data_IF_503598214493
#
_entry.id   IF_503598214493
#
_cell.length_a   1.000
_cell.length_b   1.000
_cell.length_c   1.000
_cell.angle_alpha   90.00
_cell.angle_beta   90.00
_cell.angle_gamma   90.00
#
_symmetry.space_group_name_H-M   'P 1'
#
loop_
_entity.id
_entity.type
_entity.pdbx_description
1 polymer ?
#
# COMPACT_ATOMS: atom_id res chain seq x y z
N UNK A 1 -26.02 -20.85 40.12
CA UNK A 1 -25.37 -19.60 40.24
C UNK A 1 -24.79 -19.10 40.86
N UNK A 2 -23.31 -18.99 40.21
CA UNK A 2 -21.85 -18.62 40.45
C UNK A 2 -21.68 -17.47 39.42
N UNK A 3 -21.67 -16.00 39.88
CA UNK A 3 -21.41 -14.80 39.60
C UNK A 3 -19.95 -14.74 39.51
N UNK A 4 -19.81 -14.69 38.08
CA UNK A 4 -18.48 -14.42 37.41
C UNK A 4 -18.08 -12.98 37.70
N UNK A 5 -17.42 -12.03 38.99
CA UNK A 5 -17.16 -11.07 38.65
C UNK A 5 -16.06 -10.77 37.77
N UNK A 6 -16.75 -9.78 36.52
CA UNK A 6 -15.96 -8.97 35.64
C UNK A 6 -14.53 -7.75 36.33
N UNK A 7 -13.12 -8.41 36.74
CA UNK A 7 -12.10 -6.87 36.46
C UNK A 7 -12.33 -5.98 35.26
N UNK A 8 -13.04 -5.21 35.77
CA UNK A 8 -12.71 -3.77 34.37
C UNK A 8 -11.16 -3.49 34.29
N UNK A 9 -10.36 -3.72 33.32
CA UNK A 9 -8.92 -3.09 33.24
C UNK A 9 -8.96 -1.24 32.93
N UNK A 10 -8.72 -0.94 33.92
CA UNK A 10 -8.50 0.14 34.13
C UNK A 10 -7.91 1.52 33.32
N UNK A 11 -7.99 1.59 32.29
CA UNK A 11 -7.30 2.51 31.52
C UNK A 11 -7.24 4.16 31.85
N UNK A 12 -6.01 4.17 32.56
CA UNK A 12 -6.02 5.41 32.99
C UNK A 12 -5.21 6.73 31.78
N UNK A 13 -5.42 7.56 32.65
CA UNK A 13 -4.57 8.88 31.16
C UNK A 13 -3.04 8.93 31.04
N UNK A 14 -2.62 8.34 31.84
CA UNK A 14 -1.34 8.50 32.07
C UNK A 14 -0.86 7.46 30.74
N UNK A 15 -1.48 6.98 29.90
CA UNK A 15 -0.62 6.63 28.60
C UNK A 15 -0.75 7.39 27.70
N UNK A 16 -1.38 8.30 27.43
CA UNK A 16 -1.19 9.28 26.61
C UNK A 16 0.49 10.21 26.49
N UNK A 17 0.77 10.34 27.88
CA UNK A 17 1.72 10.91 28.43
C UNK A 17 3.07 9.87 27.85
N UNK A 18 2.74 8.85 27.96
CA UNK A 18 4.56 7.66 27.65
C UNK A 18 4.09 7.76 26.02
N UNK A 19 3.01 7.99 25.15
CA UNK A 19 3.09 7.94 23.94
C UNK A 19 4.05 8.77 23.07
N UNK A 20 3.61 9.96 23.87
CA UNK A 20 4.30 11.09 23.24
C UNK A 20 5.88 11.14 23.96
N UNK A 21 6.28 10.96 24.50
CA UNK A 21 7.62 10.68 25.40
C UNK A 21 8.51 9.78 24.57
N UNK A 22 7.09 8.68 23.85
CA UNK A 22 8.00 7.47 22.75
C UNK A 22 8.81 8.04 21.86
N UNK A 23 7.63 9.25 21.28
CA UNK A 23 7.62 9.73 19.85
C UNK A 23 8.93 10.56 20.25
N UNK A 24 9.14 11.82 21.39
CA UNK A 24 10.51 12.63 21.56
C UNK A 24 11.37 11.57 21.30
N UNK A 25 11.19 10.25 22.41
CA UNK A 25 12.57 9.34 22.03
C UNK A 25 13.39 8.66 21.05
N UNK A 26 12.10 8.57 19.75
CA UNK A 26 12.92 8.18 18.42
C UNK A 26 13.25 9.13 17.73
N UNK A 27 13.09 10.34 17.89
CA UNK A 27 13.49 11.10 17.10
C UNK A 27 14.54 11.80 17.02
N UNK A 28 15.19 11.71 18.81
CA UNK A 28 16.68 12.27 19.20
C UNK A 28 17.62 11.24 18.44
N UNK A 29 17.93 9.91 18.29
CA UNK A 29 19.12 9.57 17.51
C UNK A 29 19.07 9.90 16.14
N UNK A 30 18.20 10.33 15.49
CA UNK A 30 18.00 10.33 14.07
C UNK A 30 19.14 11.68 13.28
N UNK A 31 19.07 12.91 14.53
CA UNK A 31 19.66 14.24 14.52
C UNK A 31 21.51 13.42 14.40
N UNK A 32 21.77 12.90 14.94
CA UNK A 32 22.81 12.31 15.66
C UNK A 32 24.19 11.52 14.33
N UNK A 33 23.61 11.00 13.98
CA UNK A 33 24.29 10.14 12.91
C UNK A 33 24.59 11.21 12.05
N UNK A 34 26.29 11.10 11.64
CA UNK A 34 26.86 11.83 10.68
C UNK A 34 27.05 10.81 9.27
N UNK A 35 26.49 10.57 8.70
CA UNK A 35 26.24 10.20 7.17
C UNK A 35 27.41 11.03 6.81
N UNK A 36 28.40 10.43 6.15
CA UNK A 36 29.91 10.62 5.33
C UNK A 36 28.50 11.34 3.97
N UNK A 37 28.50 12.79 3.62
CA UNK A 37 27.97 13.27 2.76
C UNK A 37 28.14 12.13 1.37
N UNK A 38 28.02 11.14 1.03
CA UNK A 38 27.44 10.85 -0.30
C UNK A 38 27.03 11.81 -1.61
N UNK A 39 27.64 12.68 -2.05
CA UNK A 39 27.22 13.56 -2.98
C UNK A 39 26.07 12.60 -3.91
N UNK A 40 25.31 12.13 -3.76
CA UNK A 40 24.05 12.12 -4.42
C UNK A 40 23.86 13.12 -5.46
N UNK A 41 24.92 13.16 -6.37
CA UNK A 41 24.72 13.81 -7.56
C UNK A 41 22.87 13.81 -8.62
N UNK A 42 22.17 14.68 -7.82
CA UNK A 42 21.11 15.10 -9.04
C UNK A 42 21.58 15.68 -10.28
N UNK A 43 22.25 15.14 -11.23
CA UNK A 43 22.13 15.77 -12.11
C UNK A 43 20.85 15.31 -13.83
N UNK A 44 20.20 15.66 -14.08
CA UNK A 44 19.53 15.37 -14.91
C UNK A 44 20.52 15.21 -16.12
N UNK A 45 19.87 14.08 -16.95
CA UNK A 45 20.36 13.53 -18.45
C UNK A 45 21.76 13.52 -18.79
N UNK A 46 22.04 11.93 -18.30
CA UNK A 46 22.46 10.90 -19.22
C UNK A 46 22.61 9.70 -18.10
N UNK A 47 22.55 8.54 -18.38
CA UNK A 47 22.56 7.71 -18.07
C UNK A 47 24.19 7.24 -17.55
N UNK A 48 24.66 7.42 -15.92
CA UNK A 48 26.18 7.54 -15.88
C UNK A 48 25.88 5.45 -15.48
N UNK A 49 26.31 5.07 -15.92
CA UNK A 49 26.49 3.38 -15.48
C UNK A 49 26.90 3.23 -14.41
N UNK A 50 26.17 2.81 -13.29
CA UNK A 50 26.28 2.85 -11.40
C UNK A 50 25.79 3.49 -10.74
N UNK A 51 24.72 4.32 -10.97
CA UNK A 51 24.11 4.27 -10.37
C UNK A 51 22.98 4.11 -8.93
N UNK A 52 23.98 4.38 -7.53
CA UNK A 52 23.36 3.72 -6.47
C UNK A 52 22.10 4.85 -5.88
N UNK A 53 21.18 4.63 -5.37
CA UNK A 53 19.93 5.32 -5.23
C UNK A 53 19.53 4.75 -4.00
N UNK A 54 19.15 5.90 -2.93
CA UNK A 54 18.84 5.28 -1.51
C UNK A 54 17.56 6.22 -1.29
N UNK A 55 16.91 5.54 -0.07
CA UNK A 55 15.70 6.64 0.07
C UNK A 55 15.26 5.77 1.70
N UNK A 56 14.77 6.48 2.35
CA UNK A 56 13.70 6.31 3.76
C UNK A 56 12.53 7.52 4.05
N UNK A 57 11.63 6.06 4.76
CA UNK A 57 10.61 7.22 4.74
C UNK A 57 9.96 6.84 6.11
N UNK A 58 9.16 7.28 6.72
CA UNK A 58 8.52 6.96 8.00
C UNK A 58 7.48 8.08 8.06
N UNK A 59 6.22 7.77 8.91
CA UNK A 59 4.83 8.24 9.29
C UNK A 59 4.91 7.91 10.58
N UNK A 60 4.88 9.02 11.70
CA UNK A 60 4.30 9.29 12.97
C UNK A 60 3.11 9.86 12.83
N UNK A 61 2.10 9.16 13.53
CA UNK A 61 0.41 9.65 13.61
C UNK A 61 -0.24 9.01 14.96
N UNK A 62 -1.01 10.03 15.11
CA UNK A 62 -1.96 9.47 16.72
C UNK A 62 -3.35 9.66 15.40
N UNK A 63 -3.87 9.04 16.30
CA UNK A 63 -5.55 8.58 15.28
C UNK A 63 -6.35 8.29 16.54
N UNK A 64 -7.89 8.72 16.43
CA UNK A 64 -8.83 8.91 17.27
C UNK A 64 -9.86 8.01 16.41
N UNK A 65 -10.31 6.72 17.07
CA UNK A 65 -11.93 6.55 16.14
C UNK A 65 -12.78 6.46 17.14
N UNK A 66 -13.90 6.79 16.14
CA UNK A 66 -15.21 6.93 17.34
C UNK A 66 -16.45 6.97 15.69
N UNK A 67 -17.46 6.08 16.37
CA UNK A 67 -17.29 4.35 17.38
C UNK A 67 -16.83 3.66 17.14
N UNK A 68 -15.70 3.00 17.83
CA UNK A 68 -15.23 2.10 18.15
C UNK A 68 -16.04 0.44 18.15
N UNK A 69 -15.41 -0.60 18.33
CA UNK A 69 -15.84 -1.55 19.19
C UNK A 69 -17.16 -1.35 20.46
N UNK A 70 -18.12 -1.67 20.86
CA UNK A 70 -19.04 -1.77 22.04
C UNK A 70 -19.53 -0.05 21.81
N UNK A 71 -18.97 0.96 20.97
CA UNK A 71 -19.59 1.88 20.71
C UNK A 71 -18.64 3.14 21.71
N UNK A 72 -17.23 2.34 21.70
CA UNK A 72 -16.02 3.02 22.23
C UNK A 72 -15.53 3.99 22.10
N UNK A 73 -14.73 5.33 22.17
CA UNK A 73 -13.63 5.86 21.54
C UNK A 73 -12.44 5.24 21.44
N UNK A 74 -11.80 4.82 20.84
CA UNK A 74 -10.18 4.72 20.78
C UNK A 74 -9.37 5.46 20.14
N UNK A 75 -8.06 5.86 20.81
CA UNK A 75 -7.13 6.37 20.36
C UNK A 75 -5.53 5.75 20.44
N UNK A 76 -4.84 5.77 19.61
CA UNK A 76 -3.67 5.13 19.30
C UNK A 76 -2.45 6.37 18.94
N UNK A 77 -1.48 6.03 19.08
CA UNK A 77 0.00 7.12 18.74
C UNK A 77 0.89 5.98 18.06
N UNK A 78 1.44 5.78 16.81
CA UNK A 78 2.15 4.78 16.14
C UNK A 78 2.93 5.29 15.00
N UNK A 79 3.94 4.55 14.95
CA UNK A 79 5.07 4.64 13.47
C UNK A 79 4.78 3.61 12.26
N UNK A 80 4.31 4.32 11.36
CA UNK A 80 3.74 3.48 9.86
C UNK A 80 4.55 3.81 9.09
N UNK A 81 4.59 2.78 8.13
CA UNK A 81 5.49 2.92 6.72
C UNK A 81 7.06 2.94 7.05
N UNK A 82 8.05 2.82 8.32
CA UNK A 82 9.53 2.81 8.42
C UNK A 82 9.99 2.49 7.53
N UNK A 83 10.48 2.37 6.00
CA UNK A 83 11.14 1.58 5.18
C UNK A 83 12.25 2.18 4.82
N UNK A 84 12.95 1.32 4.00
CA UNK A 84 14.28 2.12 3.55
C UNK A 84 14.44 1.37 1.95
N UNK A 85 14.51 1.91 1.17
CA UNK A 85 14.44 1.48 -0.02
C UNK A 85 15.68 2.08 -0.81
N UNK A 86 16.35 0.60 -1.64
CA UNK A 86 17.66 1.43 -2.14
C UNK A 86 17.63 0.82 -3.83
N UNK A 87 17.95 1.39 -5.07
CA UNK A 87 18.19 0.84 -6.05
C UNK A 87 19.42 1.05 -6.49
N UNK A 88 20.06 -0.15 -7.58
CA UNK A 88 21.23 -0.08 -8.16
C UNK A 88 21.42 -0.50 -9.75
N UNK A 89 21.59 0.58 -10.33
CA UNK A 89 21.61 0.05 -11.65
C UNK A 89 22.82 0.54 -12.32
N UNK A 90 23.95 -1.18 -12.11
CA UNK A 90 24.81 -0.97 -12.71
C UNK A 90 25.78 -0.91 -14.09
N UNK A 91 24.39 -1.10 -14.83
CA UNK A 91 25.14 -1.41 -16.36
C UNK A 91 23.72 -0.26 -17.09
N UNK A 92 23.30 0.57 -16.55
CA UNK A 92 22.49 1.81 -17.87
C UNK A 92 21.01 1.00 -18.31
N UNK A 93 20.59 0.91 -16.97
CA UNK A 93 19.15 -0.10 -17.10
C UNK A 93 19.02 -1.25 -18.19
N UNK A 94 20.70 -1.69 -18.17
CA UNK A 94 20.39 -3.28 -18.21
C UNK A 94 20.26 -4.70 -17.52
N UNK A 95 20.79 -3.60 -16.46
CA UNK A 95 20.60 -5.02 -15.07
C UNK A 95 19.93 -4.08 -14.29
N UNK A 96 19.01 -3.98 -13.04
CA UNK A 96 18.55 -3.28 -11.94
C UNK A 96 18.30 -3.95 -10.79
N UNK A 97 19.11 -4.00 -9.74
CA UNK A 97 18.34 -4.68 -8.66
C UNK A 97 17.68 -3.18 -7.68
N UNK A 98 16.46 -3.49 -7.09
CA UNK A 98 15.64 -2.67 -6.02
C UNK A 98 15.32 -3.46 -5.22
N UNK A 99 15.45 -3.26 -3.98
CA UNK A 99 14.90 -3.36 -2.69
C UNK A 99 14.59 -2.68 -1.45
N UNK A 100 12.88 -3.10 -0.66
CA UNK A 100 12.58 -2.65 0.07
C UNK A 100 12.54 -3.26 1.28
N UNK A 101 12.97 -2.61 2.33
CA UNK A 101 12.85 -3.42 3.74
C UNK A 101 11.71 -2.18 4.15
N UNK A 102 10.77 -3.16 4.73
CA UNK A 102 9.55 -2.24 5.52
C UNK A 102 9.74 -2.69 7.33
N UNK A 103 9.71 -1.85 8.45
CA UNK A 103 9.69 -2.57 9.52
C UNK A 103 8.30 -2.41 10.25
N UNK A 104 7.19 -2.06 9.88
CA UNK A 104 6.01 -2.11 9.91
C UNK A 104 5.78 -3.04 11.23
N UNK A 105 6.17 -4.35 10.98
CA UNK A 105 5.78 -5.24 11.65
C UNK A 105 6.29 -5.42 12.90
N UNK A 106 7.35 -4.18 12.85
CA UNK A 106 8.12 -3.72 14.42
C UNK A 106 7.33 -3.02 15.23
N UNK A 107 7.01 -2.09 14.34
CA UNK A 107 6.29 -0.30 14.74
C UNK A 107 4.76 -0.82 15.03
N UNK A 108 4.39 -1.55 14.49
CA UNK A 108 2.66 -1.95 15.02
C UNK A 108 2.13 -2.93 14.83
N UNK A 109 2.86 -3.72 15.84
CA UNK A 109 2.54 -4.55 16.40
C UNK A 109 1.21 -5.08 17.09
N UNK A 110 -0.07 -4.73 16.94
CA UNK A 110 -1.25 -4.91 17.09
C UNK A 110 -2.28 -4.01 15.92
N UNK A 111 -1.68 -4.26 14.81
CA UNK A 111 -2.34 -2.85 14.06
C UNK A 111 -2.56 -2.07 14.13
N UNK A 112 -2.99 -0.73 13.22
CA UNK A 112 -3.39 0.86 13.45
C UNK A 112 -4.82 0.71 13.73
N UNK A 113 -5.28 2.02 14.35
CA UNK A 113 -6.90 2.28 13.98
C UNK A 113 -6.93 2.70 12.78
N UNK A 114 -8.31 2.04 12.16
CA UNK A 114 -8.90 2.81 11.31
C UNK A 114 -10.23 1.78 10.86
N UNK A 115 -11.09 3.14 9.92
CA UNK A 115 -11.96 3.19 10.25
C UNK A 115 -12.59 1.63 8.84
N UNK A 116 -12.81 0.36 9.57
CA UNK A 116 -12.89 -0.76 8.76
C UNK A 116 -11.98 -1.91 8.99
N UNK A 117 -12.11 -1.81 10.73
CA UNK A 117 -11.15 -1.86 11.50
C UNK A 117 -11.22 -3.47 11.74
N UNK A 118 -11.16 -4.34 11.00
CA UNK A 118 -10.62 -5.96 11.01
C UNK A 118 -9.65 -6.33 10.84
N UNK A 119 -8.40 -5.29 10.95
CA UNK A 119 -6.86 -5.83 10.58
C UNK A 119 -6.37 -5.02 9.01
N UNK A 120 -7.72 -4.45 8.15
CA UNK A 120 -7.24 -3.93 7.23
C UNK A 120 -7.47 -2.78 7.11
N UNK A 121 -5.47 -2.45 7.61
CA UNK A 121 -5.07 -0.95 7.55
C UNK A 121 -4.04 -1.30 7.04
N UNK A 122 -3.16 -0.80 7.20
CA UNK A 122 -1.89 -0.50 6.92
C UNK A 122 -0.83 -2.24 6.73
N UNK A 123 -1.49 -2.73 8.35
CA UNK A 123 -1.35 -3.87 8.23
C UNK A 123 -2.94 -4.67 8.58
N UNK A 124 -2.75 -5.99 7.86
CA UNK A 124 -3.58 -6.66 8.03
C UNK A 124 -2.90 -7.91 8.96
N UNK A 125 -3.73 -7.95 10.03
CA UNK A 125 -3.03 -9.30 11.25
C UNK A 125 -2.72 -10.67 10.35
N UNK A 126 -3.65 -10.86 9.84
CA UNK A 126 -3.67 -12.06 8.92
C UNK A 126 -2.29 -12.34 8.24
N UNK A 127 -2.23 -11.22 7.04
CA UNK A 127 -0.84 -10.85 6.14
C UNK A 127 -0.24 -9.83 6.77
N UNK A 128 0.46 -9.82 7.51
CA UNK A 128 1.40 -8.58 7.49
C UNK A 128 2.30 -8.44 6.68
N UNK A 129 2.83 -6.63 6.46
CA UNK A 129 4.10 -6.45 5.53
C UNK A 129 5.04 -7.09 5.78
N UNK A 130 6.01 -7.80 5.34
CA UNK A 130 7.02 -8.60 5.29
C UNK A 130 8.22 -7.55 5.68
N UNK A 131 9.28 -7.52 6.65
CA UNK A 131 10.35 -6.94 7.02
C UNK A 131 11.43 -6.91 5.25
N UNK A 132 11.01 -7.84 4.52
CA UNK A 132 11.77 -7.74 3.20
C UNK A 132 10.77 -7.64 2.59
N UNK A 133 10.15 -6.62 2.38
CA UNK A 133 8.63 -6.27 1.49
C UNK A 133 9.32 -6.18 -0.06
N UNK A 134 9.90 -5.93 -0.56
CA UNK A 134 10.56 -5.70 -2.03
C UNK A 134 11.92 -6.11 -1.94
N UNK A 135 12.56 -6.81 -2.92
CA UNK A 135 13.91 -7.23 -3.78
C UNK A 135 13.84 -7.99 -4.46
N UNK A 136 13.93 -7.22 -5.96
CA UNK A 136 13.96 -7.65 -7.63
C UNK A 136 14.98 -7.27 -7.90
N UNK A 137 15.37 -8.41 -9.37
CA UNK A 137 16.29 -8.15 -9.80
C UNK A 137 15.78 -8.31 -11.33
N UNK A 138 15.99 -6.68 -12.69
CA UNK A 138 15.40 -6.67 -13.63
C UNK A 138 16.27 -6.34 -14.38
N UNK A 139 15.98 -7.24 -15.69
CA UNK A 139 17.01 -6.75 -16.72
C UNK A 139 15.63 -6.05 -17.97
N UNK A 140 16.24 -5.58 -18.42
CA UNK A 140 15.43 -4.45 -19.71
C UNK A 140 16.51 -4.47 -20.79
N UNK A 141 15.94 -4.02 -22.17
CA UNK A 141 16.01 -3.82 -23.68
C UNK A 141 15.47 -3.23 -23.60
N UNK A 142 15.49 -1.58 -23.95
CA UNK A 142 14.61 -0.35 -24.58
C UNK A 142 15.07 -0.61 -26.42
N UNK A 143 14.40 -0.50 -27.38
CA UNK A 143 14.30 -0.22 -28.85
C UNK A 143 13.64 0.72 -29.39
N UNK A 144 14.21 1.27 -31.04
CA UNK A 144 13.45 2.47 -31.23
C UNK A 144 14.20 3.70 -30.53
N UNK A 145 14.63 4.60 -31.65
CA UNK A 145 15.02 5.65 -31.78
C UNK A 145 14.96 7.03 -30.00
N UNK A 146 13.12 6.72 -29.93
CA UNK A 146 12.60 7.51 -28.82
C UNK A 146 12.50 6.44 -27.56
N UNK A 147 13.14 5.33 -27.38
CA UNK A 147 13.22 4.48 -26.53
C UNK A 147 11.51 3.97 -25.72
N UNK A 148 10.35 4.33 -26.50
CA UNK A 148 9.21 3.99 -26.68
C UNK A 148 9.14 2.46 -26.31
N UNK A 149 9.89 1.94 -27.21
CA UNK A 149 9.40 0.32 -27.19
C UNK A 149 10.63 -0.58 -26.45
N UNK A 150 10.30 -1.48 -25.80
CA UNK A 150 11.27 -2.72 -25.15
C UNK A 150 10.04 -4.02 -24.59
N UNK A 151 11.47 -4.65 -23.97
CA UNK A 151 11.42 -5.84 -23.12
C UNK A 151 11.67 -5.88 -22.07
N UNK A 152 11.41 -6.28 -20.79
CA UNK A 152 12.28 -6.41 -19.37
C UNK A 152 11.70 -7.60 -19.22
N UNK A 153 12.30 -8.32 -18.15
CA UNK A 153 11.91 -9.92 -17.09
C UNK A 153 12.59 -9.29 -16.08
N UNK A 154 12.12 -9.65 -15.28
CA UNK A 154 12.08 -9.02 -13.58
C UNK A 154 11.81 -10.32 -12.38
N UNK A 155 12.16 -10.68 -11.83
CA UNK A 155 12.39 -12.05 -10.71
C UNK A 155 12.80 -11.64 -9.51
N UNK A 156 12.41 -12.12 -8.66
CA UNK A 156 12.85 -12.13 -7.35
C UNK A 156 11.59 -11.82 -6.22
N UNK A 157 11.40 -11.37 -4.95
CA UNK A 157 10.11 -11.25 -4.08
C UNK A 157 9.67 -9.30 -4.22
N UNK A 158 8.50 -9.53 -4.47
CA UNK A 158 7.68 -8.28 -4.96
C UNK A 158 6.19 -8.19 -5.37
N UNK A 159 5.66 -7.27 -6.73
CA UNK A 159 4.54 -7.73 -6.54
C UNK A 159 4.09 -8.01 -7.72
N UNK A 160 3.07 -8.87 -8.18
CA UNK A 160 2.76 -9.19 -9.15
C UNK A 160 2.13 -8.17 -10.44
N UNK A 161 1.85 -8.73 -11.50
CA UNK A 161 1.40 -7.37 -12.57
C UNK A 161 0.13 -7.85 -12.65
N UNK A 162 -0.65 -7.09 -11.56
CA UNK A 162 -1.95 -6.73 -11.31
C UNK A 162 -2.33 -5.19 -10.50
N UNK A 163 -3.37 -5.22 -10.67
CA UNK A 163 -4.02 -3.70 -10.20
C UNK A 163 -2.90 -2.84 -10.65
N UNK A 164 -2.90 -1.47 -9.40
CA UNK A 164 -2.24 -0.09 -9.87
C UNK A 164 -1.09 -0.17 -8.78
N UNK A 165 -0.53 1.12 -8.84
CA UNK A 165 0.57 1.24 -7.97
C UNK A 165 -0.18 0.54 -6.49
N UNK A 166 0.89 0.82 -5.17
CA UNK A 166 1.17 0.59 -3.95
C UNK A 166 0.68 1.79 -3.46
N UNK A 167 -0.63 1.45 -2.44
CA UNK A 167 -1.24 2.59 -1.63
C UNK A 167 0.39 3.19 -1.12
N UNK A 168 1.38 2.50 -0.14
CA UNK A 168 2.51 3.30 -0.03
C UNK A 168 3.04 4.64 -0.63
N UNK A 169 2.53 4.08 -2.01
CA UNK A 169 3.20 5.64 -2.99
C UNK A 169 2.07 6.70 -3.02
N UNK A 170 0.87 6.52 -2.49
CA UNK A 170 0.05 7.71 -2.10
C UNK A 170 -0.19 8.56 -0.90
N UNK A 171 -0.73 9.97 -1.34
CA UNK A 171 -0.43 10.77 -0.31
C UNK A 171 -1.45 10.47 1.22
N UNK A 172 -2.02 10.01 1.34
CA UNK A 172 -2.52 9.22 2.30
C UNK A 172 -2.44 8.48 3.58
N UNK A 173 -2.51 8.68 4.90
CA UNK A 173 -1.46 7.76 5.91
C UNK A 173 -1.93 6.98 5.79
N UNK A 174 -3.37 6.05 5.59
CA UNK A 174 -4.35 4.88 5.92
C UNK A 174 -4.39 4.74 4.34
N UNK A 175 -4.20 3.11 4.10
CA UNK A 175 -4.45 2.37 2.90
C UNK A 175 -5.88 2.34 2.46
N UNK A 176 -6.29 2.06 1.57
CA UNK A 176 -7.88 2.35 0.89
C UNK A 176 -8.02 0.94 1.35
N UNK A 177 -9.31 0.44 1.46
CA UNK A 177 -9.68 -0.71 2.61
C UNK A 177 -10.24 -1.84 1.61
N UNK A 178 -9.31 -1.40 -0.09
CA UNK A 178 -9.66 -1.94 -0.83
C UNK A 178 -7.87 -3.14 -1.43
N UNK A 179 -7.19 -2.34 -0.70
CA UNK A 179 -6.03 -3.19 -1.29
C UNK A 179 -5.60 -4.24 -1.29
N UNK A 180 -5.98 -5.54 -0.84
CA UNK A 180 -5.96 -7.02 -0.63
C UNK A 180 -6.56 -7.37 -2.19
N UNK A 181 -8.36 -6.42 -2.67
CA UNK A 181 -8.64 -6.88 -3.62
C UNK A 181 -8.53 -6.13 -5.31
N UNK A 182 -7.43 -5.03 -5.17
CA UNK A 182 -6.70 -4.16 -5.76
C UNK A 182 -5.25 -5.04 -6.03
N UNK A 183 -4.77 -5.07 -5.22
CA UNK A 183 -2.94 -5.70 -6.04
C UNK A 183 -2.65 -7.05 -5.08
N UNK A 184 -1.41 -7.65 -5.51
CA UNK A 184 -1.31 -9.24 -5.12
C UNK A 184 0.43 -8.47 -4.84
N UNK A 185 0.86 -8.36 -3.64
CA UNK A 185 1.77 -7.94 -3.26
C UNK A 185 3.31 -9.24 -2.39
N UNK A 186 4.11 -8.94 -2.69
CA UNK A 186 5.15 -9.89 -1.15
C UNK A 186 5.18 -11.26 -1.97
N UNK A 187 5.07 -11.52 -3.05
CA UNK A 187 4.88 -12.92 -3.70
C UNK A 187 6.67 -13.30 -4.56
N UNK A 188 7.01 -14.50 -4.15
CA UNK A 188 8.69 -14.32 -5.19
C UNK A 188 7.35 -14.39 -6.77
N UNK A 189 8.26 -13.63 -7.24
CA UNK A 189 7.78 -13.52 -8.75
C UNK A 189 8.43 -13.35 -10.07
N UNK A 190 8.12 -13.80 -10.86
CA UNK A 190 9.07 -13.78 -12.46
C UNK A 190 7.80 -13.13 -13.27
N UNK A 191 8.03 -12.59 -13.82
CA UNK A 191 7.02 -11.15 -14.73
C UNK A 191 7.93 -10.94 -16.40
N UNK A 192 7.36 -11.45 -17.23
CA UNK A 192 7.78 -10.90 -18.40
C UNK A 192 7.00 -9.06 -18.77
N UNK A 193 7.79 -8.09 -19.56
CA UNK A 193 6.56 -6.98 -19.73
C UNK A 193 7.66 -7.01 -20.93
N UNK A 194 6.26 -6.19 -22.02
CA UNK A 194 6.83 -5.81 -23.38
C UNK A 194 5.89 -4.48 -23.64
N UNK A 195 6.95 -3.12 -23.80
CA UNK A 195 6.59 -1.79 -24.35
C UNK A 195 6.30 -2.03 -25.56
N UNK A 196 5.47 -1.21 -25.99
CA UNK A 196 4.87 -1.23 -27.99
C UNK A 196 4.20 0.39 -27.86
N UNK A 197 5.19 1.39 -28.03
CA UNK A 197 4.94 2.44 -28.06
C UNK A 197 3.82 2.59 -26.59
N UNK A 198 2.69 3.06 -27.08
CA UNK A 198 1.61 3.46 -25.86
C UNK A 198 0.93 2.40 -25.07
N UNK A 199 1.44 1.23 -25.23
CA UNK A 199 0.92 0.01 -25.23
C UNK A 199 1.43 -0.96 -24.09
N UNK A 200 1.53 -1.68 -23.00
CA UNK A 200 2.54 -2.14 -21.80
C UNK A 200 1.63 -3.38 -21.57
N UNK A 201 2.38 -4.27 -22.15
CA UNK A 201 1.76 -5.65 -21.48
C UNK A 201 3.04 -6.30 -21.08
N UNK A 202 1.93 -7.20 -19.35
CA UNK A 202 2.90 -7.63 -18.46
C UNK A 202 2.14 -9.06 -17.94
N UNK A 203 2.45 -9.72 -18.12
CA UNK A 203 2.59 -11.45 -17.43
C UNK A 203 3.24 -11.68 -16.99
N UNK A 204 2.98 -12.64 -15.95
CA UNK A 204 3.79 -13.37 -15.13
C UNK A 204 3.22 -14.36 -13.97
N UNK A 205 3.53 -15.01 -13.16
CA UNK A 205 3.62 -16.28 -12.52
C UNK A 205 4.42 -16.14 -10.97
N UNK A 206 3.18 -16.48 -9.78
CA UNK A 206 4.45 -16.38 -8.62
C UNK A 206 3.64 -17.03 -7.76
N UNK A 207 4.13 -17.22 -6.69
CA UNK A 207 3.15 -18.50 -5.26
C UNK A 207 1.85 -17.44 -4.67
N UNK A 208 0.86 -18.52 -4.79
CA UNK A 208 -0.58 -18.14 -4.25
C UNK A 208 -0.43 -17.52 -2.54
N UNK A 209 0.74 -17.55 -2.29
CA UNK A 209 0.43 -17.96 -0.45
C UNK A 209 0.65 -16.56 0.37
N UNK A 210 -0.21 -16.22 0.95
CA UNK A 210 0.09 -14.34 1.54
C UNK A 210 0.93 -14.68 3.06
N UNK A 211 1.71 -14.14 3.32
CA UNK A 211 2.83 -13.93 4.54
C UNK A 211 1.78 -13.81 5.66
N UNK A 212 2.44 -14.46 6.56
CA UNK A 212 1.38 -14.76 7.78
C UNK A 212 2.27 -14.14 8.96
N UNK A 213 3.06 -13.89 8.45
CA UNK A 213 4.29 -13.07 9.77
C UNK A 213 5.12 -12.45 9.05
N UNK A 214 5.76 -11.17 9.94
CA UNK A 214 6.94 -10.44 9.22
C UNK A 214 8.15 -10.82 8.60
N UNK A 215 8.06 -11.98 9.46
CA UNK A 215 9.44 -12.47 9.18
C UNK A 215 9.61 -13.72 8.01
N UNK A 216 8.47 -13.58 7.01
CA UNK A 216 7.98 -15.02 6.54
C UNK A 216 8.74 -14.56 5.11
N UNK A 217 9.06 -15.66 4.39
CA UNK A 217 9.76 -15.57 3.12
C UNK A 217 8.53 -16.68 2.34
N UNK A 218 8.47 -16.00 1.07
CA UNK A 218 7.40 -16.31 0.04
C UNK A 218 7.84 -18.04 0.02
N UNK A 219 7.12 -19.26 -0.16
CA UNK A 219 6.64 -20.90 0.05
C UNK A 219 7.36 -21.48 -1.04
N UNK A 220 8.80 -21.76 -1.23
CA UNK A 220 9.00 -22.67 -2.35
C UNK A 220 8.22 -23.76 -2.70
N UNK A 221 7.25 -24.23 -2.04
CA UNK A 221 6.85 -25.58 -2.71
C UNK A 221 6.04 -25.11 -3.54
N UNK A 222 5.28 -23.63 -3.48
CA UNK A 222 4.11 -23.19 -4.06
C UNK A 222 4.42 -22.31 -5.00
N UNK A 223 6.18 -22.20 -5.51
CA UNK A 223 6.32 -21.46 -6.84
C UNK A 223 5.68 -21.66 -7.32
N UNK A 224 5.18 -20.20 -8.48
CA UNK A 224 4.50 -20.43 -10.00
C UNK A 224 3.27 -21.01 -10.05
N UNK A 225 2.34 -21.62 -8.53
CA UNK A 225 1.31 -21.98 -8.65
C UNK A 225 0.01 -20.88 -8.82
N UNK A 226 0.39 -19.42 -9.40
CA UNK A 226 -0.39 -18.32 -9.29
C UNK A 226 0.47 -17.89 -10.69
N UNK A 227 -0.61 -16.84 -11.43
CA UNK A 227 -0.36 -15.86 -12.23
C UNK A 227 -1.27 -15.09 -12.61
N UNK A 228 -0.62 -14.09 -13.07
CA UNK A 228 -1.35 -12.53 -13.42
C UNK A 228 -1.40 -11.56 -15.00
N UNK A 229 -2.01 -11.02 -15.41
CA UNK A 229 -1.73 -10.21 -16.47
C UNK A 229 -2.50 -8.87 -16.27
N UNK A 230 -1.65 -7.95 -16.87
CA UNK A 230 -2.14 -6.55 -17.26
C UNK A 230 -1.84 -6.17 -18.34
N UNK A 231 -2.00 -5.21 -18.56
CA UNK A 231 -2.23 -4.30 -19.73
C UNK A 231 -2.63 -2.67 -19.56
N UNK A 232 -1.45 -2.30 -19.96
CA UNK A 232 -1.53 -0.66 -19.61
C UNK A 232 -1.88 0.11 -20.94
N UNK A 233 -2.66 1.21 -21.57
CA UNK A 233 -2.74 1.73 -22.90
C UNK A 233 -2.38 3.51 -22.23
N UNK A 234 -1.03 3.82 -22.35
CA UNK A 234 -1.06 5.57 -22.44
C UNK A 234 -1.23 6.63 -23.44
N UNK A 235 -2.56 6.67 -23.72
CA UNK A 235 -2.49 8.00 -25.02
C UNK A 235 -1.59 8.89 -24.73
N UNK A 236 -1.32 9.40 -23.94
CA UNK A 236 -0.98 11.07 -23.54
C UNK A 236 -0.07 10.62 -22.40
N UNK A 237 0.77 11.64 -22.15
CA UNK A 237 1.81 11.36 -21.11
C UNK A 237 0.69 11.52 -19.60
N UNK A 238 -0.37 12.14 -19.60
CA UNK A 238 -0.85 12.61 -18.44
C UNK A 238 -2.07 11.27 -17.86
N UNK A 239 -2.31 10.20 -18.99
CA UNK A 239 -3.33 9.55 -18.96
C UNK A 239 -3.03 8.06 -19.28
N UNK A 240 -3.12 7.24 -18.27
CA UNK A 240 -3.24 5.81 -18.02
C UNK A 240 -4.51 4.99 -17.95
N UNK A 241 -4.50 4.04 -18.44
CA UNK A 241 -5.51 3.23 -18.25
C UNK A 241 -5.21 1.77 -18.19
N UNK A 242 -5.57 1.08 -17.25
CA UNK A 242 -5.03 -0.44 -17.15
C UNK A 242 -6.12 -1.08 -17.18
N UNK A 243 -5.88 -2.47 -17.12
CA UNK A 243 -6.56 -3.43 -17.00
C UNK A 243 -5.97 -4.98 -16.44
N UNK A 244 -6.39 -5.80 -15.54
CA UNK A 244 -5.54 -6.56 -15.10
C UNK A 244 -6.46 -7.70 -14.67
N UNK A 245 -5.61 -9.08 -14.97
CA UNK A 245 -6.66 -10.38 -14.17
C UNK A 245 -5.32 -11.08 -13.64
N UNK A 246 -6.07 -11.98 -12.28
CA UNK A 246 -5.28 -12.75 -11.66
C UNK A 246 -5.85 -14.06 -11.69
N UNK A 247 -5.34 -14.82 -11.19
CA UNK A 247 -5.42 -16.19 -10.68
C UNK A 247 -4.44 -16.50 -9.57
N UNK A 248 -5.21 -16.67 -8.16
CA UNK A 248 -4.50 -16.93 -6.84
C UNK A 248 -4.75 -18.25 -6.64
N UNK A 249 -4.08 -18.80 -6.24
CA UNK A 249 -4.04 -19.83 -5.90
C UNK A 249 -3.72 -20.18 -3.87
N UNK A 250 -5.09 -20.24 -3.70
CA UNK A 250 -5.21 -20.47 -2.15
C UNK A 250 -4.71 -19.50 -1.45
N UNK A 251 -4.86 -18.21 -1.51
CA UNK A 251 -3.94 -17.54 -0.95
C UNK A 251 -3.78 -17.55 1.29
N UNK A 252 -5.11 -17.82 1.44
CA UNK A 252 -4.83 -17.82 3.44
C UNK A 252 -4.70 -18.69 3.53
N UNK A 253 -4.31 -20.05 3.05
CA UNK A 253 -3.67 -21.25 2.81
C UNK A 253 -2.01 -21.77 2.84
N UNK A 254 -1.14 -21.87 3.55
CA UNK A 254 -0.04 -21.74 3.16
C UNK A 254 0.29 -23.20 2.60
N UNK A 255 -0.41 -24.16 3.52
CA UNK A 255 -0.75 -25.52 2.55
C UNK A 255 -1.08 -25.64 0.93
N UNK A 256 -1.70 -24.59 0.56
CA UNK A 256 -2.79 -24.84 -1.03
C UNK A 256 -3.83 -25.83 -1.10
N UNK A 257 -4.71 -25.93 0.09
CA UNK A 257 -5.48 -26.27 0.34
C UNK A 257 -6.82 -25.48 0.49
N UNK A 258 -7.00 -24.12 0.96
CA UNK A 258 -8.45 -23.17 0.77
C UNK A 258 -8.43 -22.80 -1.03
N UNK A 259 -9.74 -22.02 -0.72
CA UNK A 259 -10.03 -21.60 -1.48
C UNK A 259 -9.23 -20.68 -2.50
N UNK A 260 -9.65 -20.67 -4.16
CA UNK A 260 -8.54 -19.98 -4.98
C UNK A 260 -9.30 -18.89 -5.48
N UNK A 261 -8.44 -17.64 -5.84
CA UNK A 261 -9.27 -16.82 -6.15
C UNK A 261 -9.38 -16.24 -7.39
N UNK A 262 -9.75 -15.54 -7.83
CA UNK A 262 -9.88 -14.80 -9.19
C UNK A 262 -10.00 -13.39 -8.85
N UNK A 263 -9.31 -12.71 -9.31
CA UNK A 263 -9.13 -11.09 -9.18
C UNK A 263 -9.20 -9.93 -10.86
N UNK A 264 -9.91 -9.45 -10.76
CA UNK A 264 -10.00 -8.47 -11.74
C UNK A 264 -9.80 -6.75 -11.34
N UNK A 265 -8.96 -5.70 -12.49
CA UNK A 265 -9.03 -4.56 -11.87
C UNK A 265 -8.89 -3.86 -12.81
N UNK A 266 -9.18 -2.73 -13.15
CA UNK A 266 -9.28 -1.50 -14.35
C UNK A 266 -9.02 -0.46 -13.23
N UNK A 267 -8.31 0.16 -14.13
CA UNK A 267 -8.25 1.86 -13.23
C UNK A 267 -8.17 3.28 -14.59
N UNK A 268 -8.32 4.40 -13.87
CA UNK A 268 -8.26 5.57 -14.88
C UNK A 268 -6.94 6.28 -14.06
N UNK A 269 -5.70 6.54 -14.54
CA UNK A 269 -5.01 7.30 -13.89
C UNK A 269 -4.84 8.81 -14.37
N UNK A 270 -4.93 10.25 -14.25
CA UNK A 270 -4.90 11.28 -14.83
C UNK A 270 -3.68 11.91 -13.68
N UNK A 271 -2.33 12.42 -14.04
CA UNK A 271 -1.54 13.15 -13.69
C UNK A 271 -0.81 14.04 -13.97
N UNK A 272 -0.72 15.11 -13.52
CA UNK A 272 -0.39 16.39 -14.14
C UNK A 272 1.15 16.63 -14.41
N UNK A 273 1.39 17.04 -15.11
CA UNK A 273 2.56 16.92 -16.38
C UNK A 273 3.90 17.50 -14.83
N UNK A 274 3.90 18.43 -14.33
CA UNK A 274 5.10 19.07 -13.08
C UNK A 274 4.30 17.97 -12.22
N UNK A 275 3.83 16.89 -12.06
CA UNK A 275 3.51 16.17 -11.16
C UNK A 275 3.49 16.89 -9.54
N UNK A 276 2.43 17.30 -9.70
CA UNK A 276 2.13 18.74 -8.90
C UNK A 276 0.50 18.06 -8.44
N UNK A 277 -0.38 16.96 -9.03
CA UNK A 277 -1.00 16.36 -9.32
C UNK A 277 -1.70 15.14 -9.68
N UNK A 278 -2.83 14.57 -9.29
CA UNK A 278 -3.07 13.64 -9.88
C UNK A 278 -4.75 12.77 -10.01
N UNK A 279 -5.89 12.41 -10.61
CA UNK A 279 -6.77 11.51 -10.32
C UNK A 279 -7.05 10.46 -10.46
N UNK A 280 -7.26 9.41 -9.83
CA UNK A 280 -7.30 7.83 -9.62
C UNK A 280 -8.92 7.60 -10.01
N UNK A 281 -9.16 6.49 -10.75
CA UNK A 281 -10.59 5.88 -10.61
C UNK A 281 -9.96 4.67 -10.82
N UNK A 282 -10.70 3.70 -9.52
CA UNK A 282 -10.10 2.32 -9.45
C UNK A 282 -11.40 1.54 -9.25
N UNK A 283 -11.38 0.31 -10.11
CA UNK A 283 -12.31 -0.48 -9.82
C UNK A 283 -11.81 -2.21 -9.86
N UNK A 284 -12.00 -2.67 -8.33
CA UNK A 284 -11.36 -4.12 -8.68
C UNK A 284 -12.62 -5.17 -7.96
N UNK A 285 -12.67 -6.64 -8.46
CA UNK A 285 -13.14 -7.49 -8.10
C UNK A 285 -12.52 -8.67 -7.85
N UNK A 286 -12.13 -9.69 -6.34
CA UNK A 286 -12.23 -10.97 -6.08
C UNK A 286 -13.35 -11.72 -6.09
N UNK A 287 -13.04 -12.77 -6.25
CA UNK A 287 -14.35 -14.23 -6.34
C UNK A 287 -13.23 -14.90 -5.65
N UNK A 288 -13.84 -15.27 -4.83
CA UNK A 288 -13.62 -16.36 -3.84
C UNK A 288 -13.91 -18.29 -4.39
N UNK A 289 -13.19 -19.12 -4.63
CA UNK A 289 -13.67 -20.41 -5.33
C UNK A 289 -13.12 -21.76 -4.26
N UNK A 290 -14.08 -22.57 -4.34
CA UNK A 290 -14.36 -23.76 -3.90
C UNK A 290 -14.01 -24.89 -5.30
N UNK A 291 -13.06 -25.19 -5.72
CA UNK A 291 -13.16 -26.13 -6.80
C UNK A 291 -13.74 -24.96 -8.33
N UNK A 292 -14.97 -25.42 -8.55
CA UNK A 292 -15.09 -24.57 -10.04
C UNK A 292 -16.35 -23.71 -9.29
N UNK A 293 -16.50 -23.59 -8.22
CA UNK A 293 -17.92 -23.12 -7.00
C UNK A 293 -17.25 -22.13 -7.14
N UNK A 294 -18.27 -20.31 -7.35
CA UNK A 294 -17.53 -19.55 -6.21
C UNK A 294 -18.49 -19.20 -4.79
N UNK A 295 -17.61 -19.09 -4.03
CA UNK A 295 -18.36 -19.25 -2.78
C UNK A 295 -18.46 -17.71 -2.55
N UNK A 296 -17.85 -16.32 -2.56
CA UNK A 296 -17.91 -15.34 -2.40
C UNK A 296 -17.42 -14.48 -3.41
N UNK A 297 -18.14 -13.39 -3.46
CA UNK A 297 -17.17 -12.20 -4.29
C UNK A 297 -17.18 -10.39 -3.57
N UNK A 298 -16.28 -10.17 -4.02
CA UNK A 298 -15.92 -9.03 -3.34
C UNK A 298 -15.60 -7.71 -4.52
N UNK A 299 -16.29 -6.34 -4.29
CA UNK A 299 -16.14 -5.84 -5.23
C UNK A 299 -15.79 -4.32 -4.61
N UNK A 300 -15.06 -3.17 -5.13
CA UNK A 300 -14.51 -1.87 -4.53
C UNK A 300 -14.22 -1.33 -5.95
N UNK A 301 -15.10 0.43 -5.74
CA UNK A 301 -15.01 1.38 -6.70
C UNK A 301 -13.93 2.08 -5.51
N UNK A 302 -13.45 2.91 -6.01
CA UNK A 302 -12.55 4.20 -5.33
C UNK A 302 -11.95 5.43 -6.45
N UNK A 303 -12.36 6.28 -5.94
CA UNK A 303 -11.82 7.62 -7.26
C UNK A 303 -10.92 8.32 -5.47
N UNK A 304 -9.83 8.70 -6.24
CA UNK A 304 -8.67 9.31 -5.41
C UNK A 304 -8.18 10.81 -6.40
N UNK A 305 -8.24 11.72 -5.28
CA UNK A 305 -7.63 13.01 -6.06
C UNK A 305 -6.46 13.83 -5.01
N UNK A 306 -5.28 14.26 -5.76
CA UNK A 306 -4.21 14.74 -4.69
C UNK A 306 -4.07 15.81 -5.74
N UNK A 307 -3.69 16.90 -4.89
CA UNK A 307 -3.00 18.36 -5.87
C UNK A 307 -2.20 18.88 -4.90
N UNK A 308 -0.93 19.58 -5.22
CA UNK A 308 -0.26 20.60 -4.62
C UNK A 308 -0.31 22.01 -5.28
N UNK A 309 -0.16 22.81 -4.01
CA UNK A 309 -0.59 24.31 -4.36
C UNK A 309 0.71 24.47 -3.59
N UNK A 310 2.10 25.17 -4.07
CA UNK A 310 3.02 25.63 -3.50
C UNK A 310 3.36 24.88 -1.93
N UNK A 311 3.28 25.28 -0.75
CA UNK A 311 3.72 24.32 0.46
C UNK A 311 2.57 23.49 0.91
N UNK A 312 1.69 23.88 0.40
CA UNK A 312 0.58 22.98 0.84
C UNK A 312 -0.22 21.61 -0.26
N UNK A 313 -0.44 21.03 0.51
CA UNK A 313 -1.18 19.98 -0.10
C UNK A 313 -2.47 19.16 0.32
N UNK A 314 -3.19 18.66 -1.09
CA UNK A 314 -4.61 18.23 -0.24
C UNK A 314 -5.19 17.27 -1.07
N UNK A 315 -6.18 16.29 -0.43
CA UNK A 315 -5.81 14.93 -0.64
C UNK A 315 -7.85 14.37 -0.48
N UNK A 316 -8.54 13.75 -1.60
CA UNK A 316 -9.70 13.20 -1.42
C UNK A 316 -9.42 11.94 -1.89
N UNK A 317 -10.24 10.98 -1.29
CA UNK A 317 -10.65 9.84 -1.31
C UNK A 317 -11.98 9.29 -1.36
N UNK A 318 -12.67 8.49 -1.90
CA UNK A 318 -13.85 8.26 -1.77
C UNK A 318 -13.74 6.68 -2.26
N UNK A 319 -14.07 5.50 -1.34
CA UNK A 319 -14.36 4.27 -1.31
C UNK A 319 -15.85 3.93 -1.51
N UNK A 320 -16.71 2.60 -2.04
CA UNK A 320 -17.16 1.94 -1.45
C UNK A 320 -16.77 0.01 -1.85
N UNK A 321 -16.32 -0.18 -0.61
CA UNK A 321 -15.55 -1.56 -1.30
C UNK A 321 -16.49 -2.29 -0.02
N UNK A 322 -16.67 -3.68 -0.88
CA UNK A 322 -17.30 -4.99 -0.07
C UNK A 322 -15.99 -5.60 0.65
N UNK A 323 -15.96 -5.99 2.37
CA UNK A 323 -15.26 -7.29 2.17
C UNK A 323 -15.86 -8.22 3.37
N UNK A 324 -14.84 -9.42 2.88
CA UNK A 324 -15.67 -10.56 4.13
C UNK A 324 -15.42 -9.54 5.75
N UNK A 325 -16.22 -10.22 6.73
CA UNK A 325 -16.33 -10.05 7.93
C UNK A 325 -16.05 -11.41 8.74
N UNK A 326 -15.22 -11.17 9.41
CA UNK A 326 -14.84 -12.62 9.76
C UNK A 326 -14.84 -12.57 11.54
N UNK A 327 -15.33 -14.16 12.05
CA UNK A 327 -15.19 -14.66 12.92
C UNK A 327 -14.16 -13.91 14.31
N UNK A 328 -14.41 -13.04 15.04
CA UNK A 328 -13.52 -12.62 15.95
C UNK A 328 -13.81 -12.77 17.47
N UNK A 329 -13.30 -13.75 18.30
CA UNK A 329 -14.50 -14.12 19.96
C UNK A 329 -13.93 -13.37 20.43
N UNK A 330 -12.81 -12.41 20.52
CA UNK A 330 -11.74 -11.75 21.07
C UNK A 330 -11.11 -10.49 20.27
N UNK A 331 -11.65 -9.17 21.28
CA UNK A 331 -10.90 -8.02 20.47
C UNK A 331 -10.83 -8.25 18.60
N UNK A 332 -11.95 -8.01 18.27
CA UNK A 332 -11.74 -8.07 16.76
C UNK A 332 -10.48 -7.19 16.03
N UNK A 333 -10.01 -6.24 16.45
CA UNK A 333 -9.63 -5.66 16.13
C UNK A 333 -8.24 -5.56 16.00
N UNK A 334 -7.72 -6.32 16.96
CA UNK A 334 -6.11 -6.73 17.36
C UNK A 334 -6.05 -8.18 17.89
N UNK A 335 -6.90 -9.47 17.94
CA UNK A 335 -6.61 -10.35 17.93
C UNK A 335 -6.27 -11.35 16.81
N UNK A 336 -5.64 -11.93 16.54
CA UNK A 336 -4.96 -12.91 15.52
C UNK A 336 -6.12 -13.70 14.71
N UNK A 337 -6.59 -13.86 13.52
CA UNK A 337 -7.64 -14.91 13.42
C UNK A 337 -6.94 -15.99 12.57
N UNK A 338 -7.30 -17.26 12.89
CA UNK A 338 -6.64 -18.19 12.11
C UNK A 338 -6.90 -17.69 10.54
N UNK A 339 -5.60 -17.70 9.75
CA UNK A 339 -5.90 -17.82 7.86
C UNK A 339 -6.47 -19.44 7.55
N UNK A 340 -8.15 -18.42 7.64
CA UNK A 340 -9.02 -19.80 7.31
C UNK A 340 -10.09 -19.30 6.22
N UNK A 341 -10.06 -19.48 5.68
CA UNK A 341 -11.74 -19.34 4.42
C UNK A 341 -12.67 -19.63 5.50
N UNK A 342 -12.77 -20.10 6.17
CA UNK A 342 -14.18 -20.89 7.45
C UNK A 342 -14.53 -19.90 8.11
N UNK A 343 -14.16 -18.56 8.32
CA UNK A 343 -14.16 -17.68 9.54
C UNK A 343 -15.10 -16.53 9.05
N UNK A 344 -15.71 -16.96 7.85
CA UNK A 344 -16.32 -15.81 7.34
C UNK A 344 -17.82 -15.47 8.16
N UNK A 345 -17.77 -14.62 8.92
CA UNK A 345 -19.22 -14.37 9.66
C UNK A 345 -20.36 -13.62 8.84
N UNK A 346 -19.73 -13.01 7.40
CA UNK A 346 -20.80 -12.07 7.05
C UNK A 346 -19.76 -11.55 5.72
N UNK A 347 -20.41 -10.79 4.50
CA UNK A 347 -19.95 -9.47 4.36
C UNK A 347 -20.39 -8.34 4.15
N UNK A 348 -20.07 -7.52 4.47
CA UNK A 348 -20.45 -5.89 4.46
C UNK A 348 -19.63 -5.48 3.21
N UNK A 349 -20.69 -3.63 3.27
CA UNK A 349 -19.89 -2.73 2.32
C UNK A 349 -19.78 -1.42 3.30
N UNK A 350 -18.79 -1.23 2.95
CA UNK A 350 -18.01 0.02 3.57
C UNK A 350 -17.75 1.23 2.41
N UNK A 351 -18.62 2.32 2.57
CA UNK A 351 -18.53 4.21 1.78
C UNK A 351 -17.30 4.98 2.85
N UNK A 352 -16.75 5.41 2.12
CA UNK A 352 -15.47 5.67 3.43
C UNK A 352 -14.72 7.20 2.76
N UNK A 353 -15.34 8.02 3.33
CA UNK A 353 -14.60 9.30 2.54
C UNK A 353 -13.65 9.82 2.99
N UNK A 354 -12.61 10.31 2.45
CA UNK A 354 -11.01 10.77 3.23
C UNK A 354 -10.48 11.78 3.12
N UNK A 355 -10.72 12.79 3.76
CA UNK A 355 -9.79 14.32 3.46
C UNK A 355 -8.58 14.33 4.28
N UNK A 356 -7.33 15.02 3.18
CA UNK A 356 -6.52 15.07 4.14
C UNK A 356 -5.55 16.44 3.36
N UNK A 357 -5.17 17.35 4.50
CA UNK A 357 -4.36 18.19 4.42
C UNK A 357 -2.97 18.01 4.91
N UNK A 358 -2.15 18.72 3.81
CA UNK A 358 -0.67 18.80 4.28
C UNK A 358 -0.07 20.09 4.26
N UNK A 359 1.32 20.13 4.97
CA UNK A 359 2.11 21.13 4.34
C UNK A 359 3.60 20.68 4.41
N UNK A 360 4.29 20.99 3.26
CA UNK A 360 5.95 20.69 3.10
C UNK A 360 6.33 22.18 4.14
N UNK A 361 6.63 21.50 5.32
CA UNK A 361 7.75 22.49 6.31
C UNK A 361 8.89 22.30 6.01
N UNK A 362 9.77 21.72 5.27
CA UNK A 362 11.15 21.13 4.99
C UNK A 362 10.98 20.62 3.49
N UNK A 363 11.45 20.93 2.63
CA UNK A 363 11.93 20.41 1.39
C UNK A 363 13.00 20.46 0.57
N UNK A 364 14.18 19.98 1.63
CA UNK A 364 15.61 19.91 0.76
C UNK A 364 15.92 18.98 0.34
N UNK A 365 17.31 18.77 -0.44
CA UNK A 365 17.54 17.95 -1.95
C UNK A 365 17.27 16.53 -1.65
N UNK A 366 17.88 16.59 -0.17
CA UNK A 366 17.78 14.86 0.48
C UNK A 366 16.77 14.73 1.97
N UNK A 367 15.88 15.51 2.42
CA UNK A 367 15.03 15.50 3.54
C UNK A 367 13.81 16.42 3.21
N UNK A 368 12.54 15.32 3.61
CA UNK A 368 11.23 16.43 3.59
C UNK A 368 10.46 16.09 4.75
N UNK A 369 9.89 16.98 5.63
CA UNK A 369 9.11 17.38 6.53
C UNK A 369 7.80 17.78 6.38
N UNK A 370 6.49 16.82 6.32
CA UNK A 370 5.25 17.27 5.99
C UNK A 370 4.09 16.78 7.28
N UNK A 371 4.03 17.71 7.96
CA UNK A 371 2.52 17.63 8.77
C UNK A 371 1.33 17.22 7.92
N UNK A 372 0.59 16.70 8.50
CA UNK A 372 -0.92 16.55 8.17
C UNK A 372 -2.08 16.71 8.85
N UNK A 373 -2.93 16.90 8.69
CA UNK A 373 -4.66 16.30 9.48
C UNK A 373 -5.09 15.39 8.33
N UNK A 374 -6.01 14.12 8.57
CA UNK A 374 -6.86 13.28 8.15
C UNK A 374 -7.79 12.97 8.93
N UNK A 375 -9.16 12.89 8.21
CA UNK A 375 -10.53 12.97 8.60
C UNK A 375 -11.06 11.86 7.30
N UNK A 376 -11.45 10.49 8.08
CA UNK A 376 -12.36 9.42 7.14
C UNK A 376 -13.75 9.57 7.72
N UNK A 377 -14.55 9.63 7.05
CA UNK A 377 -15.85 9.32 7.52
C UNK A 377 -16.57 8.11 6.60
N UNK A 378 -16.86 6.82 7.64
CA UNK A 378 -17.27 5.59 6.91
C UNK A 378 -18.53 5.24 7.23
N UNK A 379 -19.39 4.97 6.18
CA UNK A 379 -20.87 3.95 6.82
C UNK A 379 -20.57 2.46 5.91
N UNK A 380 -21.20 1.72 7.12
CA UNK A 380 -21.02 0.39 6.86
C UNK A 380 -22.46 0.04 6.91
N UNK A 381 -22.33 -1.27 5.77
CA UNK A 381 -23.85 -2.25 5.78
C UNK A 381 -23.69 -3.44 5.38
N UNK A 382 -24.03 -4.63 6.19
CA UNK A 382 -24.26 -5.60 5.45
C UNK A 382 -25.29 -5.85 4.11
N UNK A 383 -24.42 -6.94 3.34
CA UNK A 383 -24.96 -6.85 1.99
C UNK A 383 -25.20 -8.72 1.85
N UNK A 384 -25.24 -9.54 3.17
CA UNK A 384 -25.80 -10.69 2.98
C UNK A 384 -26.75 -10.74 3.96
N UNK A 385 -28.04 -11.26 4.04
CA UNK A 385 -29.36 -11.25 5.15
C UNK A 385 -29.55 -13.00 5.07
N UNK A 386 -29.61 -13.35 6.11
CA UNK A 386 -28.96 -13.03 7.40
C UNK A 386 -27.82 -12.62 7.54
N UNK A 387 -27.36 -12.35 7.96
CA UNK A 387 -25.84 -11.42 8.14
C UNK A 387 -25.01 -12.03 9.61
N UNK A 388 -24.55 -12.38 9.90
CA UNK A 388 -23.79 -12.66 11.06
C UNK A 388 -22.82 -11.94 11.46
N UNK A 389 -22.79 -10.69 11.02
CA UNK A 389 -22.09 -9.53 11.01
C UNK A 389 -23.24 -8.50 10.98
N UNK A 390 -23.69 -7.47 12.16
CA UNK A 390 -24.66 -6.24 12.30
C UNK A 390 -23.43 -4.95 12.53
N UNK A 391 -23.28 -3.91 12.14
CA UNK A 391 -22.26 -3.01 12.41
C UNK A 391 -22.79 -2.05 13.44
N UNK A 392 -24.33 -1.93 13.91
CA UNK A 392 -24.78 -1.33 14.56
C UNK A 392 -24.81 -1.93 16.01
N UNK A 393 -25.11 -3.75 15.77
CA UNK A 393 -24.66 -4.38 17.45
C UNK A 393 -23.02 -3.84 17.71
N UNK A 394 -21.96 -4.62 16.50
CA UNK A 394 -21.02 -4.59 16.90
C UNK A 394 -20.13 -2.97 17.56
N UNK A 395 -20.90 -1.74 16.86
CA UNK A 395 -20.23 -0.45 17.00
C UNK A 395 -21.31 0.72 17.66
N UNK A 396 -22.21 -0.05 17.87
CA UNK A 396 -23.60 0.67 18.44
C UNK A 396 -23.87 1.86 17.08
N UNK A 397 -22.97 2.01 16.28
CA UNK A 397 -24.12 2.71 15.06
C UNK A 397 -23.19 1.98 13.69
N UNK A 398 -23.95 2.68 12.51
CA UNK A 398 -23.44 2.69 11.35
C UNK A 398 -22.58 3.75 10.04
N UNK A 399 -22.26 4.41 11.29
CA UNK A 399 -21.25 5.62 10.88
C UNK A 399 -20.22 5.27 11.97
N UNK A 400 -18.95 5.52 11.60
CA UNK A 400 -17.90 5.61 11.86
C UNK A 400 -17.29 6.85 11.28
N UNK A 401 -16.08 7.54 12.57
CA UNK A 401 -15.21 8.87 12.19
C UNK A 401 -14.05 8.42 12.48
N UNK A 402 -13.08 8.48 12.01
CA UNK A 402 -11.91 8.72 12.27
C UNK A 402 -11.01 9.96 12.34
N UNK A 403 -10.49 10.22 13.00
CA UNK A 403 -9.43 11.67 12.89
C UNK A 403 -7.83 11.11 12.91
N UNK A 404 -6.61 11.60 12.31
CA UNK A 404 -5.45 11.07 12.06
C UNK A 404 -4.81 12.82 12.22
N UNK A 405 -4.16 13.07 12.95
CA UNK A 405 -2.99 13.88 13.00
C UNK A 405 -1.20 13.14 13.34
N UNK A 406 -0.26 13.92 11.95
CA UNK A 406 1.04 13.33 12.00
C UNK A 406 1.79 14.04 11.07
N UNK A 407 3.06 13.33 10.98
CA UNK A 407 4.19 13.89 10.15
C UNK A 407 4.69 12.80 9.28
N UNK A 408 5.00 13.27 8.28
CA UNK A 408 5.73 12.10 7.15
C UNK A 408 7.31 13.03 6.80
N UNK A 409 8.18 11.98 7.53
CA UNK A 409 9.42 12.28 7.04
C UNK A 409 9.53 11.04 5.88
N UNK A 410 10.42 12.19 5.25
CA UNK A 410 11.39 11.08 4.21
C UNK A 410 12.68 11.79 3.60
N UNK A 411 13.74 10.70 3.19
CA UNK A 411 15.11 10.87 2.71
C UNK A 411 15.51 10.54 1.71
N UNK A 412 16.32 11.61 0.71
CA UNK A 412 16.55 10.56 -0.39
C UNK A 412 15.36 10.35 -1.57
N UNK A 413 15.28 8.60 -2.26
CA UNK A 413 14.60 8.12 -2.88
C UNK A 413 13.52 8.16 -2.20
N UNK A 414 12.29 9.53 -2.88
CA UNK A 414 10.73 9.50 -2.31
C UNK A 414 9.92 9.25 -3.50
N UNK A 415 9.22 8.90 -3.83
CA UNK A 415 7.63 8.52 -4.61
C UNK A 415 7.82 7.86 -5.69
N UNK A 416 8.67 7.03 -5.56
CA UNK A 416 8.42 5.97 -6.89
C UNK A 416 7.23 4.81 -6.69
N UNK A 417 6.71 5.24 -8.15
CA UNK A 417 5.42 4.32 -8.30
C UNK A 417 5.46 2.92 -8.04
N UNK A 418 5.29 1.91 -6.69
CA UNK A 418 5.73 0.30 -6.71
C UNK A 418 4.38 -0.19 -7.36
N UNK A 419 5.64 -1.61 -7.71
CA UNK A 419 4.44 -2.17 -8.54
C UNK A 419 4.24 -2.68 -9.64
N UNK A 420 5.33 -1.75 -10.31
CA UNK A 420 5.78 -2.00 -11.70
C UNK A 420 7.43 -1.84 -11.97
N UNK A 421 7.74 -2.32 -12.96
CA UNK A 421 8.91 -2.83 -12.90
C UNK A 421 9.55 -2.36 -14.68
N UNK A 422 10.68 -2.28 -14.60
CA UNK A 422 11.73 -2.55 -15.99
C UNK A 422 10.69 -1.56 -17.19
N UNK A 423 10.11 -2.02 -18.40
CA UNK A 423 9.45 -1.19 -19.00
C UNK A 423 8.10 -0.87 -19.30
N UNK A 424 7.83 -1.67 -18.03
CA UNK A 424 6.17 -1.24 -17.20
C UNK A 424 6.21 0.13 -16.72
N UNK A 425 7.57 0.50 -16.39
CA UNK A 425 7.88 2.51 -15.92
C UNK A 425 7.31 2.96 -16.29
N UNK A 426 6.16 3.56 -16.43
CA UNK A 426 5.89 4.75 -17.71
C UNK A 426 6.72 6.21 -17.75
N UNK A 427 7.87 5.45 -17.89
CA UNK A 427 8.80 7.02 -18.31
C UNK A 427 8.05 7.82 -19.05
N UNK A 428 7.77 9.01 -18.96
CA UNK A 428 7.45 9.67 -19.84
C UNK A 428 8.85 10.65 -20.43
N UNK A 429 9.18 10.15 -21.86
CA UNK A 429 10.35 10.73 -22.64
C UNK A 429 10.30 12.20 -23.01
N UNK A 430 9.10 12.94 -22.94
CA UNK A 430 9.43 14.32 -22.24
C UNK A 430 9.58 14.94 -21.88
N UNK A 431 9.48 14.03 -19.89
CA UNK A 431 10.05 14.76 -19.06
C UNK A 431 11.42 14.44 -18.75
N UNK A 432 12.23 15.33 -19.44
CA UNK A 432 13.50 15.87 -19.26
C UNK A 432 13.06 16.43 -17.98
N UNK A 433 13.79 16.13 -16.33
CA UNK A 433 13.64 16.63 -15.63
C UNK A 433 14.42 18.16 -15.41
N UNK A 434 13.09 19.45 -15.77
CA UNK A 434 13.28 20.64 -16.41
C UNK A 434 14.77 20.84 -15.54
N UNK A 435 16.26 21.23 -15.97
CA UNK A 435 16.97 21.57 -15.53
C UNK A 435 16.71 23.05 -14.85
N UNK A 436 16.43 23.70 -14.26
CA UNK A 436 17.00 24.84 -13.64
C UNK A 436 17.57 25.28 -14.42
N UNK A 437 17.33 26.32 -15.83
CA UNK A 437 18.28 26.88 -16.13
C UNK A 437 18.99 28.29 -14.78
N UNK A 438 19.71 28.26 -13.97
CA UNK A 438 20.15 29.64 -13.39
C UNK A 438 20.93 30.40 -14.42
N UNK A 439 19.37 31.22 -15.11
CA UNK A 439 20.48 32.40 -15.37
C UNK A 439 19.94 33.41 -14.56
N UNK A 440 21.48 33.48 -14.38
CA UNK A 440 22.57 35.23 -13.77
C UNK A 440 21.72 35.69 -13.34
N UNK A 441 21.81 36.06 -11.77
CA UNK A 441 22.21 37.42 -10.82
C UNK A 441 23.41 36.87 -9.86
#
# INVERSE_FOLDING_TARGET
MKTIAFIEPNYGAGRIRRSLAAVQMLLAPLALVEFPALTASAQGGQHASGVFEIGAQAIGVATRESPAIDGRTLAEGYLTQPMIMAQLDPWSGLLSLKGTLDFEGATIKRGELNAGIYGEGYIDRRHPHTYLHEMVLTSERRFGGDGTSGVSITVGKGFAAFGTDDPMARPFEKYPINHHLAQILERAVAIGALRAGRWIFEGGAFNGDEPTSPGDTPNRNRYWDSWSGRITFVPWPQGEFQTSYARVKSPENPDGGGADQRKQSASIRLEDVQHSGYALFEWARSGDYVGSTRSFAYTSLLAETWARYDRLNGALRIERTERPDEQRLVDPFRTPVPATDLGIAGRSRWTIITARAAASLVNARAFSLEPFAELARARVSPTLRPSGFDPRQFYGSDHLWSVSVGAKLAFGMSHMRMGRYGVAIARNPDVRMGGMKMENM
#
